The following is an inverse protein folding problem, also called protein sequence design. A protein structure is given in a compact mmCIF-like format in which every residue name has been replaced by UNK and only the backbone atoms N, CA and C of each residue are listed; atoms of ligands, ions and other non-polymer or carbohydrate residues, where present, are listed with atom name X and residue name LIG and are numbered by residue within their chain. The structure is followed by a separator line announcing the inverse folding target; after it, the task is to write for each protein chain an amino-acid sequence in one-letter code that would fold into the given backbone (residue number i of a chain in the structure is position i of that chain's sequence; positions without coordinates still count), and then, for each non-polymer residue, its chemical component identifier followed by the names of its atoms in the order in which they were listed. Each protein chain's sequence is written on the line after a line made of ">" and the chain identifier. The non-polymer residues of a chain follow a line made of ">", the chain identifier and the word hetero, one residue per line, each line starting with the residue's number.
data_IF_182327119539
#
_entry.id   IF_182327119539
#
_cell.length_a   1.000
_cell.length_b   1.000
_cell.length_c   1.000
_cell.angle_alpha   90.00
_cell.angle_beta   90.00
_cell.angle_gamma   90.00
#
_symmetry.space_group_name_H-M   'P 1'
#
loop_
_entity.id
_entity.type
_entity.pdbx_description
1 polymer ?
#
# COMPACT_ATOMS: atom_id res chain seq x y z
N UNK A 1 -0.51 22.73 3.82
CA UNK A 1 -0.93 21.97 5.05
C UNK A 1 -1.77 20.55 4.60
N UNK A 2 -1.37 19.40 4.98
CA UNK A 2 -2.05 18.64 4.42
C UNK A 2 -3.59 18.66 5.38
N UNK A 3 -4.38 18.17 3.91
CA UNK A 3 -5.98 18.13 4.45
C UNK A 3 -5.90 17.15 5.90
N UNK A 4 -6.78 17.55 6.99
CA UNK A 4 -7.12 16.74 7.97
C UNK A 4 -7.37 15.32 8.09
N UNK A 5 -8.88 15.91 6.92
CA UNK A 5 -9.58 14.28 6.32
C UNK A 5 -8.67 13.78 5.83
N UNK A 6 -7.83 13.94 5.05
CA UNK A 6 -6.74 13.03 4.63
C UNK A 6 -6.12 12.40 5.48
N UNK A 7 -5.28 13.16 6.09
CA UNK A 7 -4.74 12.45 7.63
C UNK A 7 -5.32 11.59 8.22
N UNK A 8 -6.41 11.83 8.52
CA UNK A 8 -7.46 10.93 9.52
C UNK A 8 -8.01 9.39 8.77
N UNK A 9 -8.32 9.47 7.18
CA UNK A 9 -8.56 8.58 6.36
C UNK A 9 -7.30 7.51 6.45
N UNK A 10 -5.80 7.85 6.33
CA UNK A 10 -4.56 6.97 6.44
C UNK A 10 -4.71 6.06 7.57
N UNK A 11 -4.63 6.96 9.07
CA UNK A 11 -4.50 7.04 10.31
C UNK A 11 -5.54 5.55 10.55
N UNK A 12 -6.81 5.59 9.95
CA UNK A 12 -7.54 4.80 10.08
C UNK A 12 -7.66 3.89 9.55
N UNK A 13 -7.07 3.73 8.29
CA UNK A 13 -7.21 2.68 7.35
C UNK A 13 -6.78 1.25 7.52
N UNK A 14 -5.42 0.96 8.65
CA UNK A 14 -5.09 -0.17 9.07
C UNK A 14 -5.88 -1.31 10.09
N UNK A 15 -6.73 0.04 10.80
CA UNK A 15 -7.82 -1.17 11.43
C UNK A 15 -8.96 -1.48 10.34
N UNK A 16 -9.12 -0.45 9.25
CA UNK A 16 -10.24 -0.92 8.77
C UNK A 16 -9.79 -2.12 8.25
N UNK A 17 -9.23 -2.41 7.01
CA UNK A 17 -8.12 -3.09 6.56
C UNK A 17 -8.16 -4.49 7.20
N UNK A 18 -7.61 -4.04 8.87
CA UNK A 18 -7.83 -5.63 9.52
C UNK A 18 -9.37 -6.20 10.18
N UNK A 19 -10.20 -5.32 9.88
CA UNK A 19 -11.80 -5.22 10.68
C UNK A 19 -11.87 -6.25 9.06
N UNK A 20 -11.90 -5.53 8.02
CA UNK A 20 -12.65 -6.19 6.56
C UNK A 20 -11.55 -7.62 6.14
N UNK A 21 -10.68 -7.92 6.82
CA UNK A 21 -10.05 -8.83 6.43
C UNK A 21 -10.55 -9.94 7.74
N UNK A 22 -10.59 -9.77 8.80
CA UNK A 22 -11.09 -10.69 10.03
C UNK A 22 -12.76 -11.06 9.54
N UNK A 23 -13.21 -9.92 8.64
CA UNK A 23 -14.81 -10.03 8.55
C UNK A 23 -14.90 -11.24 7.08
N UNK A 24 -13.61 -12.20 6.34
CA UNK A 24 -13.62 -13.11 5.49
C UNK A 24 -13.77 -14.31 6.24
N UNK A 25 -14.91 -15.12 6.06
CA UNK A 25 -15.05 -16.89 6.53
C UNK A 25 -13.75 -17.34 6.47
N UNK A 26 -13.72 -18.50 7.72
CA UNK A 26 -12.09 -19.10 7.84
C UNK A 26 -12.36 -20.33 6.49
N UNK A 27 -11.15 -20.06 5.90
CA UNK A 27 -10.92 -20.89 5.16
C UNK A 27 -11.28 -20.23 3.23
N UNK A 28 -11.70 -18.90 3.44
CA UNK A 28 -11.90 -18.47 2.39
C UNK A 28 -10.94 -17.37 2.38
N UNK A 29 -9.92 -16.84 2.85
CA UNK A 29 -8.58 -16.03 2.86
C UNK A 29 -7.68 -16.37 1.37
N UNK A 30 -7.73 -17.24 0.98
CA UNK A 30 -6.72 -17.88 -0.07
C UNK A 30 -7.87 -18.52 -1.45
N UNK A 31 -9.11 -18.02 -1.11
CA UNK A 31 -9.94 -18.20 -2.01
C UNK A 31 -9.85 -17.39 -3.65
N UNK A 32 -10.45 -18.32 -4.80
CA UNK A 32 -9.93 -17.41 -5.99
C UNK A 32 -10.99 -17.43 -6.82
N UNK A 33 -12.13 -16.86 -7.43
CA UNK A 33 -13.10 -17.38 -8.28
C UNK A 33 -11.97 -18.08 -9.92
N UNK A 34 -13.27 -18.70 -10.08
CA UNK A 34 -12.37 -19.60 -11.49
C UNK A 34 -11.98 -18.43 -12.49
N UNK A 35 -12.17 -16.96 -12.45
CA UNK A 35 -12.07 -15.87 -13.66
C UNK A 35 -11.55 -14.42 -12.29
N UNK A 36 -10.88 -13.83 -12.98
CA UNK A 36 -10.92 -12.31 -12.27
C UNK A 36 -11.38 -11.25 -13.59
N UNK A 37 -12.31 -12.12 -14.65
CA UNK A 37 -12.66 -10.90 -15.74
C UNK A 37 -13.81 -10.44 -15.63
N UNK A 38 -13.47 -8.81 -15.41
CA UNK A 38 -14.33 -8.12 -15.11
C UNK A 38 -13.82 -6.97 -13.45
N UNK A 39 -13.26 -7.89 -12.52
CA UNK A 39 -12.83 -7.37 -11.36
C UNK A 39 -12.14 -5.95 -11.66
N UNK A 40 -11.81 -4.99 -11.26
CA UNK A 40 -11.06 -3.53 -11.67
C UNK A 40 -9.76 -3.71 -10.59
N UNK A 41 -9.54 -4.25 -9.88
CA UNK A 41 -8.30 -5.26 -9.08
C UNK A 41 -7.52 -5.93 -9.63
N UNK A 42 -6.62 -5.80 -9.39
CA UNK A 42 -5.42 -6.77 -9.60
C UNK A 42 -6.03 -8.21 -9.20
N UNK A 43 -5.77 -9.25 -9.91
CA UNK A 43 -6.29 -10.28 -9.30
C UNK A 43 -5.53 -11.21 -8.03
N UNK A 44 -5.65 -10.68 -6.94
CA UNK A 44 -5.44 -11.35 -5.64
C UNK A 44 -6.64 -11.76 -5.05
N UNK A 45 -5.97 -12.77 -4.25
CA UNK A 45 -6.55 -13.17 -2.63
C UNK A 45 -6.98 -12.35 -1.74
N UNK A 46 -7.54 -12.42 -1.05
CA UNK A 46 -7.37 -11.55 0.29
C UNK A 46 -6.24 -11.49 1.37
N UNK A 47 -5.41 -12.88 1.14
CA UNK A 47 -4.30 -13.19 1.71
C UNK A 47 -3.03 -11.85 1.11
N UNK A 48 -3.11 -12.00 -0.17
CA UNK A 48 -2.26 -11.61 -1.29
C UNK A 48 -2.78 -10.19 -0.91
N UNK A 49 -3.87 -9.59 -1.16
CA UNK A 49 -4.14 -8.19 -1.18
C UNK A 49 -3.55 -7.58 0.32
N UNK A 50 -3.67 -8.19 1.56
CA UNK A 50 -3.17 -8.00 3.02
C UNK A 50 -1.12 -7.62 2.52
N UNK A 51 -0.82 -8.55 1.90
CA UNK A 51 0.40 -8.27 1.45
C UNK A 51 0.88 -7.42 0.27
N UNK A 52 0.09 -7.44 -0.78
CA UNK A 52 -0.15 -6.25 -1.77
C UNK A 52 0.38 -4.99 -1.21
N UNK A 53 -1.09 -4.66 0.37
CA UNK A 53 -1.08 -3.73 0.59
C UNK A 53 0.17 -3.04 1.44
N UNK A 54 0.43 -3.87 2.08
CA UNK A 54 2.05 -3.83 3.12
C UNK A 54 3.23 -3.44 1.83
N UNK A 55 3.39 -3.80 0.82
CA UNK A 55 4.25 -3.83 0.12
C UNK A 55 4.06 -2.39 -0.79
N UNK A 56 3.07 -2.13 -1.20
CA UNK A 56 2.62 -0.86 -1.13
C UNK A 56 3.35 0.57 -0.72
N UNK A 57 2.79 -0.03 0.44
CA UNK A 57 3.09 1.13 1.71
C UNK A 57 4.84 1.06 1.79
N UNK A 58 5.38 0.44 1.48
CA UNK A 58 6.92 0.35 2.10
C UNK A 58 7.67 0.05 0.97
N UNK A 59 7.40 -0.47 -0.07
CA UNK A 59 8.22 -0.50 -1.31
C UNK A 59 7.96 0.56 -2.04
N UNK A 60 6.63 0.91 -2.43
CA UNK A 60 6.10 2.39 -2.90
C UNK A 60 6.22 3.19 -2.11
N UNK A 61 4.80 3.75 -1.23
CA UNK A 61 5.11 5.07 -0.96
C UNK A 61 6.09 5.68 -0.34
N UNK A 62 6.69 5.24 0.84
CA UNK A 62 7.86 5.17 1.33
C UNK A 62 9.08 5.78 0.44
N UNK A 63 9.40 4.96 -0.19
CA UNK A 63 10.61 5.40 -1.36
C UNK A 63 9.79 6.50 -2.05
N UNK A 64 8.64 6.39 -2.82
CA UNK A 64 8.07 7.88 -3.71
C UNK A 64 8.11 9.03 -2.78
N UNK A 65 7.48 9.15 -1.22
CA UNK A 65 7.59 10.25 -1.05
C UNK A 65 9.30 10.43 -0.10
N UNK A 66 9.84 9.77 0.06
CA UNK A 66 10.75 10.01 0.39
C UNK A 66 12.09 10.66 -0.80
N UNK A 67 11.74 10.02 -2.16
CA UNK A 67 12.13 10.73 -3.35
C UNK A 67 11.54 12.22 -3.74
N UNK A 68 10.71 11.90 -3.42
CA UNK A 68 9.70 13.34 -3.89
C UNK A 68 10.22 14.59 -3.51
N UNK A 69 10.02 14.33 -1.91
CA UNK A 69 10.84 15.19 -0.98
C UNK A 69 12.41 15.81 -0.84
N UNK A 70 13.12 14.67 -1.44
CA UNK A 70 14.34 14.84 -1.25
C UNK A 70 15.47 15.32 -2.54
N UNK A 71 14.43 14.70 -3.79
CA UNK A 71 15.41 14.76 -5.34
C UNK A 71 14.60 16.09 -6.12
N UNK A 72 15.45 16.53 -7.00
CA UNK A 72 14.33 17.24 -8.02
C UNK A 72 13.89 16.65 -8.99
N UNK A 73 12.40 16.56 -9.38
CA UNK A 73 11.49 16.19 -10.24
C UNK A 73 11.96 14.30 -10.88
N UNK A 74 12.12 13.41 -9.62
CA UNK A 74 12.45 12.30 -10.32
C UNK A 74 11.56 11.23 -10.73
N UNK A 75 11.79 10.48 -11.27
CA UNK A 75 11.24 9.09 -12.00
C UNK A 75 10.82 8.48 -10.75
N UNK A 76 9.39 7.72 -10.25
CA UNK A 76 9.07 7.36 -9.75
C UNK A 76 8.71 5.74 -10.40
N UNK A 77 9.27 4.62 -9.58
CA UNK A 77 9.52 3.35 -10.61
C UNK A 77 7.56 2.79 -10.14
N UNK A 78 7.08 2.35 -11.33
CA UNK A 78 5.81 1.23 -10.79
C UNK A 78 6.61 0.04 -9.96
N UNK A 79 5.34 -0.95 -9.17
CA UNK A 79 5.69 -2.02 -8.60
C UNK A 79 5.01 -2.95 -9.60
N UNK A 80 6.07 -4.01 -9.59
CA UNK A 80 5.56 -5.57 -10.54
C UNK A 80 5.16 -5.99 -9.14
N UNK A 81 3.58 -6.16 -9.08
CA UNK A 81 2.87 -6.88 -8.31
C UNK A 81 2.81 -7.94 -8.34
N UNK A 82 2.68 -8.97 -9.51
CA UNK A 82 2.91 -10.26 -10.10
C UNK A 82 4.29 -10.94 -10.16
N UNK A 83 5.40 -9.67 -10.19
CA UNK A 83 6.79 -10.80 -9.51
C UNK A 83 6.98 -10.53 -8.16
N UNK A 84 6.37 -9.34 -7.27
CA UNK A 84 6.56 -9.92 -5.87
C UNK A 84 5.55 -10.78 -5.36
N UNK A 85 4.13 -11.06 -5.53
CA UNK A 85 3.32 -12.19 -5.57
C UNK A 85 4.06 -13.23 -5.40
N UNK A 86 5.02 -13.84 -6.37
CA UNK A 86 6.12 -14.92 -6.55
C UNK A 86 7.36 -15.01 -5.52
N UNK A 87 8.20 -13.91 -5.92
CA UNK A 87 9.20 -13.51 -5.17
C UNK A 87 9.12 -13.69 -3.53
N UNK A 88 7.82 -13.34 -3.16
CA UNK A 88 7.76 -13.31 -1.86
C UNK A 88 6.38 -14.15 -1.24
N UNK A 89 6.44 -15.05 -2.34
CA UNK A 89 5.44 -15.92 -1.69
C UNK A 89 4.10 -15.65 -1.01
N UNK A 90 3.70 -14.42 -1.16
CA UNK A 90 2.51 -13.97 -0.93
C UNK A 90 1.12 -15.14 -0.17
N UNK A 91 0.92 -16.26 -1.43
CA UNK A 91 0.01 -17.61 -0.52
C UNK A 91 0.76 -18.11 0.76
N UNK A 92 1.68 -18.24 1.54
CA UNK A 92 2.00 -18.86 2.36
C UNK A 92 2.54 -17.31 3.69
N UNK A 93 2.12 -16.34 3.26
CA UNK A 93 2.33 -15.52 4.13
C UNK A 93 1.97 -15.20 5.19
N UNK A 94 1.88 -14.55 6.41
CA UNK A 94 1.39 -14.98 7.87
C UNK A 94 0.43 -13.36 7.78
N UNK A 95 -0.46 -13.51 7.52
CA UNK A 95 -1.57 -12.15 7.31
C UNK A 95 -1.33 -11.18 8.56
N UNK A 96 -1.14 -11.58 9.97
CA UNK A 96 -1.14 -10.95 11.23
C UNK A 96 -0.02 -10.25 11.19
N UNK A 97 1.24 -10.56 10.63
CA UNK A 97 2.43 -10.49 10.55
C UNK A 97 2.31 -9.24 9.51
N UNK A 98 1.81 -9.48 7.99
CA UNK A 98 2.15 -8.48 7.18
C UNK A 98 0.54 -7.45 7.27
N UNK A 99 -0.22 -7.51 8.57
CA UNK A 99 -0.86 -6.33 9.01
C UNK A 99 -0.22 -5.57 10.08
N UNK A 100 0.77 -6.08 10.76
CA UNK A 100 1.14 -5.43 11.69
C UNK A 100 2.34 -4.83 11.37
N UNK A 101 2.87 -4.99 10.43
CA UNK A 101 4.01 -4.18 9.24
C UNK A 101 3.61 -3.14 8.68
N UNK A 102 2.27 -3.56 8.00
CA UNK A 102 1.51 -2.51 7.35
C UNK A 102 0.97 -1.36 8.30
N UNK A 103 0.68 -1.84 9.86
CA UNK A 103 0.34 -0.71 10.50
C UNK A 103 1.46 -0.15 10.94
N UNK A 104 2.51 -0.59 11.38
CA UNK A 104 3.85 0.47 11.47
C UNK A 104 4.62 1.13 10.35
N UNK A 105 4.35 0.87 9.52
CA UNK A 105 4.61 1.32 8.13
C UNK A 105 3.74 2.97 7.53
N UNK A 106 2.28 2.66 8.18
CA UNK A 106 1.32 3.98 8.05
C UNK A 106 1.36 4.62 8.81
N UNK A 107 1.96 4.38 10.51
CA UNK A 107 2.13 5.02 11.48
C UNK A 107 3.93 6.28 10.68
N UNK A 108 4.55 5.82 10.24
CA UNK A 108 5.59 6.30 9.67
C UNK A 108 5.24 7.73 8.45
N UNK A 109 4.44 6.62 7.82
CA UNK A 109 3.82 7.38 6.98
C UNK A 109 3.37 8.90 7.40
N UNK A 110 2.05 8.55 7.81
CA UNK A 110 1.12 9.69 8.97
C UNK A 110 2.27 10.77 9.11
N UNK A 111 3.27 10.28 9.73
CA UNK A 111 4.24 10.97 10.50
C UNK A 111 5.19 11.82 9.60
N UNK A 112 5.60 11.08 8.81
CA UNK A 112 6.13 11.92 7.91
C UNK A 112 5.45 12.95 6.88
N UNK A 113 4.25 12.06 6.68
CA UNK A 113 3.11 13.90 5.60
C UNK A 113 2.87 14.78 6.61
N UNK A 114 2.30 14.39 8.07
CA UNK A 114 1.99 15.53 9.35
C UNK A 114 3.27 16.47 9.38
N UNK A 115 4.62 16.32 9.62
CA UNK A 115 5.47 16.73 9.92
C UNK A 115 6.15 17.70 8.26
N UNK A 116 5.69 17.55 6.82
CA UNK A 116 6.17 18.33 5.79
C UNK A 116 5.43 19.80 5.76
N UNK A 117 6.35 21.00 5.00
CA UNK A 117 6.32 21.68 5.38
C UNK A 117 5.06 22.42 3.71
N UNK A 118 4.44 23.39 3.93
CA UNK A 118 3.76 23.28 2.59
C UNK A 118 3.97 23.10 1.66
N UNK A 119 5.10 23.49 1.00
CA UNK A 119 6.50 24.32 0.10
C UNK A 119 6.40 22.23 -1.06
N UNK A 120 6.91 21.48 0.43
CA UNK A 120 7.43 20.44 0.01
C UNK A 120 5.80 19.63 -0.29
N UNK A 121 4.69 20.06 -0.30
CA UNK A 121 3.60 19.22 -1.23
C UNK A 121 3.60 19.94 -2.49
N UNK A 122 4.02 21.01 -3.01
CA UNK A 122 4.02 21.64 -4.58
C UNK A 122 5.21 20.79 -5.25
N UNK A 123 5.92 19.86 -4.70
CA UNK A 123 7.24 18.97 -5.26
C UNK A 123 6.22 18.29 -6.42
N UNK A 124 6.96 17.73 -7.78
CA UNK A 124 6.84 17.07 -8.66
C UNK A 124 7.35 15.78 -8.77
N UNK A 125 6.68 14.91 -9.20
CA UNK A 125 7.59 13.99 -9.82
C UNK A 125 7.52 12.90 -11.11
N UNK A 126 7.49 12.42 -11.63
CA UNK A 126 7.69 11.45 -12.99
C UNK A 126 6.97 10.03 -12.54
N UNK A 127 5.84 9.85 -12.76
CA UNK A 127 5.24 7.76 -12.60
C UNK A 127 5.76 7.24 -13.30
N UNK A 128 6.53 6.03 -13.34
CA UNK A 128 6.70 5.33 -14.90
C UNK A 128 5.42 4.46 -14.81
N UNK A 129 5.26 4.16 -16.45
CA UNK A 129 4.28 3.60 -17.32
C UNK A 129 2.90 4.65 -16.71
N UNK A 130 2.86 5.93 -16.40
CA UNK A 130 1.78 7.01 -16.70
C UNK A 130 2.20 8.01 -17.08
N UNK A 131 2.54 8.89 -18.03
CA UNK A 131 2.70 9.78 -18.51
C UNK A 131 2.79 10.51 -19.79
#
# INVERSE_FOLDING_TARGET
>A
MMNTVTLAALEAFPSQLEAHYAAIPSGFTQWAPASWAGVPSEPLTALEQVCHVRDIEIDGYHVRFQRTRDESHPTLASIDTDALVIERAYGKADAAQALLDFRAARARTVTLLAGLAPEQFDRTAVFEGYG
#
